data_IF_368066555808
#
_entry.id   IF_368066555808
#
_cell.length_a   1.000
_cell.length_b   1.000
_cell.length_c   1.000
_cell.angle_alpha   90.00
_cell.angle_beta   90.00
_cell.angle_gamma   90.00
#
_symmetry.space_group_name_H-M   'P 1'
#
loop_
_entity.id
_entity.type
_entity.pdbx_description
1 polymer ?
#
# COMPACT_ATOMS: atom_id res chain seq x y z
N UNK A 1 9.00 -28.76 -10.09
CA UNK A 1 8.37 -28.43 -9.15
C UNK A 1 8.29 -27.50 -8.19
N UNK A 2 9.38 -27.44 -7.33
CA UNK A 2 10.14 -26.59 -6.24
C UNK A 2 10.16 -24.75 -6.87
N UNK A 3 10.66 -25.07 -7.75
CA UNK A 3 11.68 -23.74 -8.75
C UNK A 3 10.05 -23.13 -9.38
N UNK A 4 9.11 -23.38 -10.10
CA UNK A 4 7.82 -23.30 -10.52
C UNK A 4 6.79 -22.38 -9.44
N UNK A 5 7.14 -23.03 -8.50
CA UNK A 5 6.21 -22.88 -7.41
C UNK A 5 6.94 -21.12 -6.67
N UNK A 6 8.17 -21.25 -6.59
CA UNK A 6 8.61 -19.77 -6.27
C UNK A 6 9.26 -18.99 -7.39
N UNK A 7 9.38 -19.44 -8.34
CA UNK A 7 8.64 -18.38 -9.48
C UNK A 7 7.52 -17.78 -9.77
N UNK A 8 6.19 -17.94 -9.42
CA UNK A 8 4.85 -17.41 -8.99
C UNK A 8 4.96 -16.66 -7.68
N UNK A 9 5.58 -17.26 -6.72
CA UNK A 9 5.34 -16.97 -4.80
C UNK A 9 6.16 -16.15 -4.72
N UNK A 10 7.41 -15.82 -4.88
CA UNK A 10 8.31 -14.90 -4.84
C UNK A 10 7.83 -13.13 -5.05
N UNK A 11 7.41 -13.11 -6.78
CA UNK A 11 6.92 -12.04 -7.14
C UNK A 11 5.32 -11.49 -6.63
N UNK A 12 4.79 -12.28 -5.79
CA UNK A 12 3.53 -12.07 -5.76
C UNK A 12 3.15 -11.61 -4.50
N UNK A 13 4.54 -11.97 -3.46
CA UNK A 13 4.49 -11.36 -1.69
C UNK A 13 4.40 -9.95 -2.05
N UNK A 14 4.74 -9.08 -2.84
CA UNK A 14 4.22 -7.64 -2.72
C UNK A 14 3.44 -7.00 -2.85
N UNK A 15 2.52 -7.68 -4.06
CA UNK A 15 0.94 -6.81 -4.42
C UNK A 15 0.15 -7.75 -2.87
N UNK A 16 0.20 -8.98 -2.75
CA UNK A 16 -0.56 -9.45 -1.18
C UNK A 16 0.02 -8.53 -0.34
N UNK A 17 1.23 -8.06 -0.23
CA UNK A 17 1.58 -7.19 1.25
C UNK A 17 1.06 -6.24 0.56
N UNK A 18 0.19 -5.37 -0.07
CA UNK A 18 0.34 -4.23 -0.60
C UNK A 18 -1.12 -4.14 -0.27
N UNK A 19 -2.16 -5.02 -0.82
CA UNK A 19 -3.35 -5.64 -0.78
C UNK A 19 -3.75 -5.96 0.65
N UNK A 20 -3.07 -6.24 1.61
CA UNK A 20 -3.18 -6.53 3.52
C UNK A 20 -3.11 -5.05 3.42
N UNK A 21 -2.37 -4.41 3.58
CA UNK A 21 -2.33 -2.70 3.87
C UNK A 21 -3.49 -2.03 3.71
N UNK A 22 -3.90 -2.27 2.37
CA UNK A 22 -5.39 -1.89 2.18
C UNK A 22 -6.23 -2.27 2.72
N UNK A 23 -6.79 -3.39 2.77
CA UNK A 23 -7.61 -4.82 3.54
C UNK A 23 -7.73 -3.71 4.96
N UNK A 24 -6.32 -3.99 5.23
CA UNK A 24 -6.33 -4.00 7.11
C UNK A 24 -5.23 -2.73 6.91
N UNK A 25 -5.26 -1.73 7.65
CA UNK A 25 -4.55 -0.68 7.69
C UNK A 25 -3.90 -0.56 9.07
N UNK A 26 -4.64 -0.82 10.10
CA UNK A 26 -4.17 -1.21 11.31
C UNK A 26 -3.20 -2.67 11.74
N UNK A 27 -3.15 -3.38 10.90
CA UNK A 27 -2.30 -4.72 10.49
C UNK A 27 -1.16 -4.47 10.82
N UNK A 28 -0.47 -5.21 12.06
CA UNK A 28 1.07 -5.16 12.54
C UNK A 28 1.81 -5.98 11.29
N UNK A 29 3.23 -5.71 11.07
CA UNK A 29 4.23 -6.25 9.74
C UNK A 29 3.85 -7.89 10.03
N UNK A 30 3.62 -8.34 11.01
CA UNK A 30 3.76 -9.67 11.67
C UNK A 30 2.39 -10.29 10.65
N UNK A 31 1.78 -9.89 10.81
CA UNK A 31 0.20 -10.34 10.15
C UNK A 31 0.11 -10.03 9.00
N UNK A 32 0.82 -9.41 8.34
CA UNK A 32 1.07 -8.22 7.15
C UNK A 32 1.60 -9.87 5.89
N UNK A 33 2.62 -10.24 6.83
CA UNK A 33 4.39 -11.06 6.39
C UNK A 33 3.56 -12.43 6.49
N UNK A 34 2.11 -12.85 7.65
CA UNK A 34 1.86 -14.17 7.16
C UNK A 34 0.75 -13.98 6.14
N UNK A 35 0.39 -13.41 6.09
CA UNK A 35 -1.35 -13.13 5.20
C UNK A 35 -0.76 -12.82 4.07
N UNK A 36 0.89 -11.81 3.46
CA UNK A 36 0.71 -11.23 2.21
C UNK A 36 1.26 -12.97 0.96
N UNK A 37 1.87 -14.05 1.62
CA UNK A 37 1.49 -15.01 0.56
C UNK A 37 0.35 -15.85 -0.10
N UNK A 38 -0.53 -15.70 0.83
CA UNK A 38 -1.99 -15.98 0.42
C UNK A 38 -2.42 -15.07 -0.69
N UNK A 39 -2.63 -14.14 0.18
CA UNK A 39 -3.55 -12.67 -0.82
C UNK A 39 -2.40 -12.43 -1.97
N UNK A 40 -0.72 -12.46 -2.41
CA UNK A 40 -0.75 -12.49 -3.43
C UNK A 40 -1.12 -13.62 -4.55
N UNK A 41 -0.94 -14.66 -4.09
CA UNK A 41 -1.47 -16.17 -4.61
C UNK A 41 -2.88 -15.87 -4.83
N UNK A 42 -3.56 -15.57 -4.45
CA UNK A 42 -5.38 -15.30 -4.31
C UNK A 42 -5.67 -14.50 -5.67
N UNK A 43 -4.87 -13.04 -5.79
CA UNK A 43 -5.00 -11.97 -6.90
C UNK A 43 -4.17 -12.64 -7.79
N UNK A 44 -3.28 -13.19 -7.98
CA UNK A 44 -2.51 -14.28 -8.96
C UNK A 44 -3.71 -14.97 -9.78
N UNK A 45 -4.35 -15.90 -9.07
CA UNK A 45 -5.13 -16.72 -9.36
C UNK A 45 -6.70 -16.00 -9.88
N UNK A 46 -7.05 -14.95 -8.82
CA UNK A 46 -7.75 -14.62 -9.74
C UNK A 46 -7.85 -13.45 -11.00
N UNK A 47 -6.59 -13.13 -11.31
CA UNK A 47 -6.10 -12.44 -12.55
C UNK A 47 -6.17 -13.48 -13.58
N UNK A 48 -5.53 -14.32 -13.13
CA UNK A 48 -5.08 -15.45 -14.46
C UNK A 48 -6.78 -16.14 -14.81
N UNK A 49 -7.43 -16.10 -13.49
CA UNK A 49 -9.24 -16.55 -14.19
C UNK A 49 -9.55 -15.44 -15.02
N UNK A 50 -9.91 -14.24 -15.02
CA UNK A 50 -10.12 -13.23 -15.53
C UNK A 50 -9.54 -13.31 -17.15
N UNK A 51 -8.09 -13.57 -17.42
CA UNK A 51 -7.33 -13.43 -18.52
C UNK A 51 -8.17 -14.97 -19.55
N UNK A 52 -8.37 -15.97 -18.72
CA UNK A 52 -9.25 -16.86 -19.37
C UNK A 52 -10.74 -16.41 -19.37
N UNK A 53 -11.50 -15.82 -19.01
CA UNK A 53 -12.60 -15.26 -19.48
C UNK A 53 -12.52 -14.62 -20.40
N UNK A 54 -11.69 -13.73 -20.57
CA UNK A 54 -11.35 -12.79 -21.46
C UNK A 54 -10.42 -13.34 -22.81
N UNK A 55 -10.55 -14.42 -23.01
CA UNK A 55 -10.18 -15.34 -23.98
C UNK A 55 -8.42 -14.57 -24.25
N UNK A 56 -7.93 -14.16 -23.73
CA UNK A 56 -6.28 -13.56 -23.81
C UNK A 56 -5.32 -14.12 -22.99
N UNK A 57 -5.70 -15.09 -22.52
CA UNK A 57 -4.45 -16.13 -22.00
C UNK A 57 -3.35 -16.51 -21.99
N UNK A 58 -2.16 -16.03 -21.70
CA UNK A 58 -1.10 -16.37 -22.14
C UNK A 58 0.34 -16.64 -20.83
N UNK A 59 1.21 -17.23 -21.25
CA UNK A 59 1.77 -17.11 -20.08
C UNK A 59 2.23 -15.68 -19.90
N UNK A 60 2.71 -15.51 -21.02
CA UNK A 60 3.07 -13.56 -21.04
C UNK A 60 2.17 -12.64 -20.63
N UNK A 61 0.96 -13.05 -20.90
CA UNK A 61 -0.37 -11.57 -20.34
C UNK A 61 -0.24 -11.90 -18.70
N UNK A 62 -0.06 -13.39 -18.34
CA UNK A 62 0.13 -13.16 -17.16
C UNK A 62 1.35 -12.73 -16.67
N UNK A 63 2.65 -12.63 -16.85
CA UNK A 63 3.49 -12.14 -17.09
C UNK A 63 3.91 -10.86 -16.76
N UNK A 64 2.78 -9.87 -17.80
CA UNK A 64 3.03 -8.74 -17.88
C UNK A 64 1.67 -7.87 -16.66
N UNK A 65 1.12 -8.73 -16.18
CA UNK A 65 -0.01 -8.41 -15.17
C UNK A 65 1.11 -8.64 -14.29
N UNK A 66 1.65 -9.74 -13.58
CA UNK A 66 2.74 -9.65 -12.19
C UNK A 66 3.57 -8.59 -12.52
N UNK A 67 4.00 -8.15 -13.33
CA UNK A 67 4.82 -6.95 -12.97
C UNK A 67 4.17 -5.85 -13.19
N UNK A 68 3.25 -5.41 -14.04
CA UNK A 68 2.00 -4.53 -13.72
C UNK A 68 1.56 -4.19 -11.96
N UNK A 69 1.34 -5.76 -11.78
CA UNK A 69 0.67 -5.50 -9.91
C UNK A 69 2.26 -5.27 -9.07
N UNK A 70 3.22 -5.47 -9.29
CA UNK A 70 4.57 -5.12 -8.73
C UNK A 70 4.79 -3.92 -8.68
N UNK A 71 4.29 -3.01 -10.09
CA UNK A 71 4.61 -1.44 -10.33
C UNK A 71 3.78 -1.31 -9.54
N UNK A 72 2.68 -1.12 -9.15
CA UNK A 72 1.18 -0.83 -8.80
C UNK A 72 1.21 -0.86 -7.10
N UNK A 73 1.64 -2.06 -6.62
CA UNK A 73 2.22 -2.26 -5.54
C UNK A 73 3.31 -1.50 -4.78
N UNK A 74 4.74 -1.46 -5.24
CA UNK A 74 5.40 -0.81 -4.99
C UNK A 74 4.74 0.31 -4.71
N UNK A 75 4.00 1.33 -5.74
CA UNK A 75 4.02 2.59 -5.56
C UNK A 75 2.82 2.87 -4.21
N UNK A 76 1.72 2.02 -3.92
CA UNK A 76 0.87 1.84 -3.09
C UNK A 76 1.76 1.39 -1.85
N UNK A 77 2.21 1.36 -1.56
CA UNK A 77 3.61 1.03 -0.32
C UNK A 77 3.78 2.11 -0.33
N UNK A 78 4.61 2.69 -1.36
CA UNK A 78 6.01 3.78 -1.03
C UNK A 78 4.78 5.21 -0.72
N UNK A 79 3.81 5.18 -1.64
CA UNK A 79 3.08 6.74 -1.14
C UNK A 79 1.88 6.26 0.36
N UNK A 80 1.92 5.66 0.97
CA UNK A 80 1.99 5.22 2.31
C UNK A 80 3.21 5.61 3.26
N UNK A 81 4.23 5.24 2.95
CA UNK A 81 5.07 5.41 3.91
C UNK A 81 5.54 6.77 3.43
N UNK A 82 5.57 7.12 2.54
CA UNK A 82 5.64 9.24 2.88
C UNK A 82 4.48 10.09 3.83
N UNK A 83 3.12 9.18 3.44
CA UNK A 83 2.26 10.25 4.48
C UNK A 83 2.66 9.72 5.77
N UNK A 84 3.02 8.39 5.92
CA UNK A 84 3.22 8.00 7.77
C UNK A 84 4.77 8.82 8.07
N UNK A 85 5.10 9.40 7.52
CA UNK A 85 6.27 10.12 7.58
C UNK A 85 5.75 11.48 8.00
N UNK A 86 4.50 11.77 8.61
CA UNK A 86 4.31 12.72 8.99
C UNK A 86 3.76 12.21 10.66
N UNK A 87 4.12 12.42 11.82
CA UNK A 87 3.63 12.02 13.30
C UNK A 87 2.25 11.51 13.15
N UNK A 88 2.36 10.45 14.00
CA UNK A 88 1.16 9.69 14.05
C UNK A 88 -0.01 10.67 15.06
N UNK A 89 -1.10 10.12 14.37
CA UNK A 89 -2.22 11.66 15.34
C UNK A 89 -1.64 11.22 16.51
N UNK A 90 -1.62 10.13 17.45
CA UNK A 90 -0.92 10.65 18.39
C UNK A 90 -0.08 11.04 19.29
N UNK A 91 1.19 10.87 18.26
CA UNK A 91 2.42 11.86 18.39
C UNK A 91 2.14 13.24 17.73
N UNK A 92 1.80 13.47 17.53
CA UNK A 92 0.99 14.88 16.99
C UNK A 92 0.08 15.48 17.81
N UNK A 93 -0.96 14.60 18.55
CA UNK A 93 -1.11 15.31 20.28
C UNK A 93 -0.58 15.33 21.20
N UNK A 94 0.19 14.53 20.95
CA UNK A 94 1.60 14.37 21.74
C UNK A 94 2.57 15.47 22.04
N UNK A 95 2.98 15.69 20.65
CA UNK A 95 3.87 16.59 20.39
C UNK A 95 2.66 18.31 20.54
N UNK A 96 1.52 18.31 20.60
CA UNK A 96 0.94 19.04 20.72
C UNK A 96 0.67 19.73 22.02
N UNK A 97 0.78 18.43 22.94
CA UNK A 97 0.30 18.93 24.48
C UNK A 97 1.97 18.79 25.36
N UNK A 98 3.09 18.69 24.73
CA UNK A 98 4.56 19.16 24.62
C UNK A 98 4.53 20.48 24.40
N UNK A 99 3.89 21.29 23.55
CA UNK A 99 4.77 22.19 22.83
C UNK A 99 5.39 22.35 21.87
N UNK A 100 5.29 21.27 21.42
CA UNK A 100 6.37 21.08 20.19
C UNK A 100 5.41 21.31 18.88
N UNK A 101 5.20 22.45 18.30
CA UNK A 101 4.68 22.66 17.49
C UNK A 101 6.27 22.78 16.50
N UNK A 102 5.95 22.22 15.09
CA UNK A 102 6.81 21.94 14.09
C UNK A 102 6.06 23.42 13.76
N UNK A 103 6.64 24.77 13.91
CA UNK A 103 6.03 25.84 13.26
C UNK A 103 5.74 25.73 11.26
N UNK A 104 6.01 24.67 10.84
CA UNK A 104 6.03 24.93 9.14
C UNK A 104 4.84 24.31 8.54
N UNK A 105 3.30 24.35 9.19
CA UNK A 105 2.23 24.06 8.52
C UNK A 105 0.72 25.00 8.94
N UNK A 106 1.43 25.59 10.46
CA UNK A 106 -0.11 26.22 10.48
C UNK A 106 -0.17 27.69 10.12
N UNK A 107 0.92 27.96 9.15
CA UNK A 107 0.96 29.15 8.21
C UNK A 107 -0.34 29.56 7.43
N UNK A 108 -1.19 29.30 6.88
CA UNK A 108 -1.59 28.83 5.99
C UNK A 108 -3.13 28.77 5.88
N UNK A 109 -3.22 28.11 6.77
CA UNK A 109 -4.88 27.76 7.68
C UNK A 109 -5.28 28.83 8.54
N UNK A 110 -4.39 29.59 8.82
CA UNK A 110 -5.31 29.85 10.14
C UNK A 110 -5.04 31.61 9.54
N UNK A 111 -4.41 32.02 8.65
CA UNK A 111 -4.31 33.32 7.93
C UNK A 111 -5.73 33.99 7.32
N UNK A 112 -6.25 32.93 6.53
CA UNK A 112 -7.39 33.24 5.93
C UNK A 112 -8.66 33.69 6.77
N UNK A 113 -9.03 32.70 8.50
CA UNK A 113 -9.97 32.42 9.01
C UNK A 113 -9.92 34.21 9.60
N UNK A 114 -8.46 34.61 9.88
CA UNK A 114 -8.54 35.71 10.34
C UNK A 114 -8.68 36.89 9.43
N UNK A 115 -8.67 36.92 8.05
CA UNK A 115 -8.68 37.82 7.20
C UNK A 115 -10.46 37.96 6.79
N UNK A 116 -11.19 36.74 6.80
CA UNK A 116 -13.29 36.83 6.63
C UNK A 116 -13.05 37.47 7.79
N UNK A 117 -12.91 38.26 9.19
CA UNK A 117 -13.97 38.71 9.99
C UNK A 117 -13.19 40.29 10.17
N UNK A 118 -12.90 40.87 9.31
CA UNK A 118 -12.63 42.21 9.05
C UNK A 118 -13.57 42.84 8.10
#
# INVERSE_FOLDING_TARGET
>A
MLGSSVAVLAPSLLPGWALCSVLDGSSDRWRKALLAPALGLLLMYGVSGTLVLADVWSPLSLGLFLLFFNVVAYRVVHQRHEVLTKRTRWQLLEAAMHGELSEETDSTSLSKEAEIQL
#
